data_IF_839910899523
#
_entry.id   IF_839910899523
#
_cell.length_a   1.000
_cell.length_b   1.000
_cell.length_c   1.000
_cell.angle_alpha   90.00
_cell.angle_beta   90.00
_cell.angle_gamma   90.00
#
_symmetry.space_group_name_H-M   'P 1'
#
loop_
_entity.id
_entity.type
_entity.pdbx_description
1 polymer ?
#
# COMPACT_ATOMS: atom_id res chain seq x y z
N UNK A 1 -23.07 20.03 27.13
CA UNK A 1 -22.73 20.04 25.36
C UNK A 1 -23.65 19.42 24.37
N UNK A 2 -23.86 19.37 23.29
CA UNK A 2 -24.61 18.84 22.19
C UNK A 2 -23.14 18.59 21.33
N UNK A 3 -23.36 16.76 21.32
CA UNK A 3 -21.97 16.56 20.39
C UNK A 3 -22.78 17.10 18.66
N UNK A 4 -22.33 17.99 18.00
CA UNK A 4 -22.54 18.37 16.93
C UNK A 4 -22.38 17.28 15.59
N UNK A 5 -23.49 16.22 15.61
CA UNK A 5 -22.89 14.64 14.74
C UNK A 5 -22.65 15.66 13.92
N UNK A 6 -21.95 14.99 13.13
CA UNK A 6 -20.77 15.06 11.68
C UNK A 6 -21.59 14.86 10.35
N UNK A 7 -22.40 15.02 10.00
CA UNK A 7 -23.20 14.53 8.63
C UNK A 7 -21.86 14.53 7.14
N UNK A 8 -22.09 13.67 6.52
CA UNK A 8 -21.48 13.42 5.18
C UNK A 8 -22.37 13.02 4.79
N UNK A 9 -21.95 13.47 3.23
CA UNK A 9 -22.80 13.80 2.14
C UNK A 9 -21.53 13.21 0.72
N UNK A 10 -22.50 12.25 0.17
CA UNK A 10 -21.26 11.86 -1.14
C UNK A 10 -21.80 12.90 -2.38
N UNK A 11 -20.92 13.44 -2.91
CA UNK A 11 -20.93 14.60 -4.14
C UNK A 11 -20.19 14.05 -5.18
N UNK A 12 -20.79 14.45 -6.10
CA UNK A 12 -19.69 14.16 -7.72
C UNK A 12 -18.77 15.13 -7.55
N UNK A 13 -17.44 14.58 -7.62
CA UNK A 13 -16.37 15.65 -7.57
C UNK A 13 -16.60 16.40 -8.55
N UNK A 14 -16.86 16.79 -9.87
CA UNK A 14 -17.19 17.65 -11.10
C UNK A 14 -17.59 18.85 -10.44
N UNK A 15 -19.15 18.42 -9.37
CA UNK A 15 -20.04 19.92 -8.81
C UNK A 15 -19.03 20.79 -8.27
N UNK A 16 -18.25 19.91 -7.36
CA UNK A 16 -17.37 20.78 -6.04
C UNK A 16 -17.06 22.08 -6.52
N UNK A 17 -16.82 23.17 -5.62
CA UNK A 17 -16.18 24.09 -5.66
C UNK A 17 -14.87 24.01 -5.85
N UNK A 18 -14.19 25.21 -6.73
CA UNK A 18 -13.08 25.09 -6.65
C UNK A 18 -11.72 25.13 -5.77
N UNK A 19 -12.16 25.58 -4.53
CA UNK A 19 -11.65 25.60 -3.06
C UNK A 19 -11.51 24.02 -2.76
N UNK A 20 -12.72 23.19 -2.79
CA UNK A 20 -12.82 22.00 -2.14
C UNK A 20 -11.61 20.92 -2.97
N UNK A 21 -12.17 21.21 -4.52
CA UNK A 21 -11.46 20.53 -5.13
C UNK A 21 -9.53 20.47 -5.51
N UNK A 22 -8.95 21.42 -4.97
CA UNK A 22 -8.13 22.55 -4.69
C UNK A 22 -7.20 22.15 -3.19
N UNK A 23 -8.39 21.80 -2.15
CA UNK A 23 -7.88 21.09 -1.40
C UNK A 23 -7.84 19.90 -1.21
N UNK A 24 -8.41 18.96 -2.29
CA UNK A 24 -8.47 17.28 -2.34
C UNK A 24 -7.07 17.47 -3.00
N UNK A 25 -6.65 18.15 -4.30
CA UNK A 25 -5.52 17.99 -4.77
C UNK A 25 -4.15 18.60 -3.73
N UNK A 26 -4.05 19.20 -2.77
CA UNK A 26 -3.29 19.55 -1.69
C UNK A 26 -3.06 18.40 -0.85
N UNK A 27 -4.13 17.73 -0.47
CA UNK A 27 -3.96 16.89 0.45
C UNK A 27 -3.27 15.42 -0.46
N UNK A 28 -3.59 15.58 -1.92
CA UNK A 28 -2.88 14.24 -2.27
C UNK A 28 -1.13 14.39 -3.08
N UNK A 29 -1.22 15.73 -3.25
CA UNK A 29 0.38 16.51 -3.12
C UNK A 29 1.40 15.82 -1.79
N UNK A 30 0.91 16.20 -0.88
CA UNK A 30 1.42 16.13 0.39
C UNK A 30 1.51 14.39 0.54
N UNK A 31 0.55 13.46 0.26
CA UNK A 31 0.55 12.13 0.61
C UNK A 31 1.28 11.27 -0.40
N UNK A 32 1.29 11.48 -1.25
CA UNK A 32 2.72 11.21 -2.31
C UNK A 32 4.02 11.76 -2.75
N UNK A 33 4.20 12.61 -1.98
CA UNK A 33 5.54 13.41 -1.56
C UNK A 33 5.78 13.89 -2.69
N UNK A 34 5.11 14.08 -3.57
CA UNK A 34 5.18 15.58 -4.69
C UNK A 34 4.87 16.94 -3.85
N UNK A 35 5.16 17.03 -3.71
CA UNK A 35 5.35 18.70 -2.10
C UNK A 35 5.65 18.05 -0.80
N UNK A 36 7.03 18.61 -0.01
CA UNK A 36 7.32 18.10 1.25
C UNK A 36 6.38 19.16 2.02
N UNK A 37 5.70 19.77 1.79
CA UNK A 37 5.35 21.26 2.51
C UNK A 37 3.89 21.89 2.21
N UNK A 38 2.91 21.83 3.09
CA UNK A 38 1.77 22.36 2.77
C UNK A 38 1.91 23.72 2.15
N UNK A 39 2.92 24.69 2.17
CA UNK A 39 2.96 25.67 2.09
C UNK A 39 4.11 25.51 0.21
N UNK A 40 4.18 24.58 -0.24
CA UNK A 40 4.52 24.44 -1.96
C UNK A 40 3.17 23.94 -2.25
N UNK A 41 2.55 23.02 -1.85
CA UNK A 41 1.28 22.47 -2.84
C UNK A 41 0.38 23.62 -2.44
N UNK A 42 -0.18 24.30 -1.70
CA UNK A 42 -0.62 25.47 -1.84
C UNK A 42 -0.44 26.46 -3.01
N UNK A 43 0.83 27.04 -2.63
CA UNK A 43 1.12 27.77 -3.95
C UNK A 43 1.00 26.97 -5.09
N UNK A 44 1.16 25.63 -5.42
CA UNK A 44 0.96 25.13 -6.79
C UNK A 44 -0.09 24.98 -7.33
N UNK A 45 -1.15 24.82 -6.11
CA UNK A 45 -2.50 25.33 -6.72
C UNK A 45 -3.53 26.76 -6.65
N UNK A 46 -2.73 27.61 -6.55
CA UNK A 46 -2.80 29.05 -6.52
C UNK A 46 -3.95 29.04 -5.31
N UNK A 47 -3.68 28.49 -3.97
CA UNK A 47 -5.05 28.09 -2.83
C UNK A 47 -3.79 29.19 -1.97
N UNK A 48 -4.60 29.93 -1.05
CA UNK A 48 -4.06 30.34 0.19
C UNK A 48 -3.92 29.24 0.88
N UNK A 49 -3.16 29.82 2.76
CA UNK A 49 -2.91 28.31 3.19
C UNK A 49 -4.53 28.77 4.49
N UNK A 50 -4.71 29.74 4.04
CA UNK A 50 -6.42 29.88 5.06
C UNK A 50 -7.51 29.51 4.55
N UNK A 51 -7.50 29.31 2.98
CA UNK A 51 -8.46 28.72 2.20
C UNK A 51 -8.13 26.86 2.64
N UNK A 52 -7.45 26.38 2.39
CA UNK A 52 -6.48 25.09 2.80
C UNK A 52 -7.05 24.58 4.62
N UNK A 53 -7.09 25.41 5.28
CA UNK A 53 -7.21 25.01 7.10
C UNK A 53 -8.58 25.24 6.84
N UNK A 54 -9.34 25.69 6.09
CA UNK A 54 -10.72 25.81 5.99
C UNK A 54 -11.63 24.76 5.29
N UNK A 55 -11.09 23.46 4.93
CA UNK A 55 -11.40 22.76 4.13
C UNK A 55 -10.61 21.64 4.44
N UNK A 56 -9.66 21.63 4.65
CA UNK A 56 -8.37 20.31 4.83
C UNK A 56 -9.74 19.00 5.96
N UNK A 57 -10.38 19.48 6.79
CA UNK A 57 -10.51 18.37 8.07
C UNK A 57 -12.08 18.06 7.65
N UNK A 58 -12.27 18.55 6.69
CA UNK A 58 -14.18 18.32 6.05
C UNK A 58 -13.81 17.78 4.52
N UNK A 59 -12.77 17.07 4.37
CA UNK A 59 -12.90 16.88 2.52
C UNK A 59 -11.39 15.18 3.02
N UNK A 60 -12.55 14.37 2.58
CA UNK A 60 -11.58 12.53 2.22
C UNK A 60 -12.28 12.27 1.23
N UNK A 61 -11.65 11.24 0.52
CA UNK A 61 -12.14 10.45 -0.62
C UNK A 61 -12.94 9.18 0.15
N UNK A 62 -14.11 8.82 -0.17
CA UNK A 62 -15.20 8.46 0.04
C UNK A 62 -14.83 7.07 -0.16
N UNK A 63 -13.75 6.56 -0.90
CA UNK A 63 -12.87 5.28 -1.04
C UNK A 63 -11.69 5.67 -0.71
N UNK A 64 -11.20 5.22 -0.02
CA UNK A 64 -9.54 4.93 -0.03
C UNK A 64 -9.30 4.49 -1.33
N UNK A 65 -8.46 4.21 -2.32
CA UNK A 65 -8.12 3.57 -3.13
C UNK A 65 -7.66 2.39 -2.39
N UNK A 66 -7.77 1.00 -2.91
CA UNK A 66 -6.87 0.01 -1.58
C UNK A 66 -5.72 0.12 -2.99
N UNK A 67 -4.72 0.94 -1.80
CA UNK A 67 -3.43 0.98 -2.38
C UNK A 67 -2.87 -0.32 -2.61
N UNK A 68 -2.86 -0.77 -3.91
CA UNK A 68 -2.21 -2.00 -4.71
C UNK A 68 -0.70 -1.20 -4.03
N UNK A 69 -0.52 -2.46 -3.26
CA UNK A 69 0.80 -2.20 -2.57
C UNK A 69 1.61 -3.22 -3.33
N UNK A 70 2.71 -2.93 -3.08
CA UNK A 70 3.84 -4.07 -3.58
C UNK A 70 4.66 -4.44 -2.75
N UNK A 71 4.57 -5.80 -2.69
CA UNK A 71 5.00 -6.99 -1.19
C UNK A 71 6.37 -7.36 -1.90
N UNK A 72 7.73 -7.43 -1.36
CA UNK A 72 8.77 -8.13 -1.55
C UNK A 72 9.07 -8.84 -0.56
N UNK A 73 8.64 -10.46 -0.66
CA UNK A 73 9.90 -10.96 0.06
C UNK A 73 10.66 -11.84 -0.35
N UNK A 74 11.81 -11.77 0.87
CA UNK A 74 13.10 -12.62 0.60
C UNK A 74 13.41 -13.53 1.49
N UNK A 75 13.17 -14.57 0.63
CA UNK A 75 13.09 -15.83 1.30
C UNK A 75 14.79 -16.63 1.20
N UNK A 76 15.09 -17.45 2.47
CA UNK A 76 15.76 -18.52 2.36
C UNK A 76 15.36 -19.75 2.30
N UNK A 77 14.81 -20.52 1.24
CA UNK A 77 14.16 -21.56 1.34
C UNK A 77 15.34 -22.94 1.04
N UNK A 78 15.39 -24.24 1.26
CA UNK A 78 15.22 -25.31 1.06
C UNK A 78 15.79 -25.80 -0.46
N UNK A 79 16.26 -26.13 -0.98
CA UNK A 79 16.67 -26.46 -2.11
C UNK A 79 15.73 -27.53 -3.05
N UNK A 80 14.48 -27.26 -2.81
CA UNK A 80 13.46 -28.00 -3.21
C UNK A 80 11.91 -27.53 -4.00
N UNK A 81 11.84 -27.90 -5.24
CA UNK A 81 11.10 -27.46 -6.46
C UNK A 81 9.79 -26.99 -6.20
N UNK A 82 9.05 -28.35 -4.66
CA UNK A 82 8.17 -28.23 -4.41
C UNK A 82 7.45 -27.27 -3.50
N UNK A 83 8.78 -27.13 -2.33
CA UNK A 83 8.56 -25.59 -1.82
C UNK A 83 8.09 -24.61 -1.94
N UNK A 84 9.04 -24.06 -3.41
CA UNK A 84 9.07 -22.66 -4.02
C UNK A 84 7.56 -22.96 -4.55
N UNK A 85 7.08 -23.98 -5.37
CA UNK A 85 5.80 -23.84 -6.01
C UNK A 85 4.75 -23.95 -4.83
N UNK A 86 4.92 -24.42 -4.02
CA UNK A 86 3.67 -23.87 -2.85
C UNK A 86 3.81 -22.91 -2.31
N UNK A 87 5.26 -22.23 -1.86
CA UNK A 87 5.34 -20.38 -1.75
C UNK A 87 4.31 -19.87 -2.43
N UNK A 88 4.80 -20.30 -4.12
CA UNK A 88 3.91 -19.19 -5.00
C UNK A 88 2.57 -19.69 -5.20
N UNK A 89 1.76 -20.75 -4.97
CA UNK A 89 0.44 -21.08 -4.81
C UNK A 89 -0.21 -20.49 -3.35
N UNK A 90 0.67 -20.36 -2.61
CA UNK A 90 0.16 -19.50 -1.22
C UNK A 90 0.04 -18.00 -1.38
N UNK A 91 1.15 -17.77 -2.09
CA UNK A 91 1.22 -16.16 -2.47
C UNK A 91 -0.22 -15.74 -3.90
N UNK A 92 -0.02 -16.87 -4.65
CA UNK A 92 -1.19 -16.18 -5.76
C UNK A 92 -2.46 -16.57 -5.21
N UNK A 93 -2.95 -15.77 -4.30
CA UNK A 93 -4.23 -16.15 -3.77
C UNK A 93 -5.07 -14.87 -4.85
N UNK A 94 -6.78 -14.79 -4.67
CA UNK A 94 -7.00 -13.80 -4.71
C UNK A 94 -7.14 -12.61 -5.24
N UNK A 95 -6.48 -12.10 -4.55
CA UNK A 95 -6.31 -10.36 -4.19
C UNK A 95 -4.82 -10.32 -4.43
N UNK A 96 -3.60 -11.51 -4.97
CA UNK A 96 -2.48 -10.99 -4.77
C UNK A 96 -1.88 -11.58 -6.43
N UNK A 97 -1.51 -10.57 -7.09
CA UNK A 97 -0.28 -10.94 -8.39
C UNK A 97 0.81 -11.19 -8.52
N UNK A 98 1.70 -12.52 -8.75
CA UNK A 98 3.21 -12.13 -8.77
C UNK A 98 3.20 -11.34 -10.26
N UNK A 99 4.48 -10.43 -9.38
CA UNK A 99 5.18 -9.61 -10.55
C UNK A 99 6.46 -9.70 -11.06
N UNK A 100 7.55 -10.67 -9.83
CA UNK A 100 8.55 -11.60 -10.05
C UNK A 100 8.93 -12.51 -9.27
N UNK A 101 9.34 -13.36 -9.84
CA UNK A 101 10.21 -14.20 -9.29
C UNK A 101 11.30 -14.89 -9.62
N UNK A 102 12.44 -14.46 -8.20
CA UNK A 102 13.95 -14.51 -8.16
C UNK A 102 14.49 -15.87 -7.44
N UNK A 103 15.36 -16.72 -8.16
CA UNK A 103 16.20 -17.02 -7.60
C UNK A 103 17.55 -17.49 -7.52
N UNK A 104 18.40 -16.53 -6.49
CA UNK A 104 19.37 -17.00 -6.73
C UNK A 104 20.05 -18.25 -6.77
N UNK A 105 21.74 -18.31 -6.63
CA UNK A 105 22.02 -19.88 -6.97
C UNK A 105 22.32 -20.50 -5.52
N UNK A 106 22.12 -21.45 -5.35
CA UNK A 106 21.81 -22.63 -4.65
C UNK A 106 23.77 -22.60 -3.52
N UNK A 107 23.17 -22.38 -1.87
CA UNK A 107 24.56 -22.25 -1.18
C UNK A 107 24.32 -23.19 -0.22
N UNK A 108 24.82 -24.50 -0.34
CA UNK A 108 23.94 -25.81 0.43
C UNK A 108 23.01 -26.06 0.01
N UNK A 109 22.47 -26.60 1.15
CA UNK A 109 21.08 -27.16 1.03
C UNK A 109 20.10 -26.18 0.29
N UNK A 110 20.71 -24.47 0.58
CA UNK A 110 19.16 -23.87 0.47
C UNK A 110 19.41 -22.65 -0.43
N UNK A 111 17.99 -22.10 -1.09
CA UNK A 111 18.76 -21.47 -1.71
C UNK A 111 17.98 -20.12 -1.74
N UNK A 112 18.76 -18.71 -1.97
CA UNK A 112 17.83 -17.44 -2.05
C UNK A 112 16.68 -17.39 -2.99
N UNK A 113 15.42 -16.87 -2.44
CA UNK A 113 14.13 -16.80 -3.56
C UNK A 113 13.58 -14.95 -2.88
N UNK A 114 13.19 -14.32 -4.11
CA UNK A 114 12.93 -13.20 -3.71
C UNK A 114 11.73 -13.26 -4.58
N UNK A 115 9.85 -12.82 -3.95
CA UNK A 115 9.22 -13.18 -4.52
C UNK A 115 8.62 -11.31 -4.90
N UNK A 116 8.38 -10.72 -5.74
CA UNK A 116 7.73 -9.50 -5.75
C UNK A 116 6.02 -10.07 -5.93
N UNK A 117 4.96 -9.49 -5.48
CA UNK A 117 3.67 -9.52 -5.86
C UNK A 117 2.78 -7.78 -5.13
N UNK A 118 2.03 -7.84 -6.01
CA UNK A 118 1.20 -6.42 -5.79
C UNK A 118 -0.26 -7.09 -5.36
N UNK A 119 -0.92 -6.28 -3.99
CA UNK A 119 -1.67 -7.06 -3.35
C UNK A 119 -2.98 -5.86 -3.02
N UNK A 120 -4.22 -6.37 -2.45
CA UNK A 120 -5.13 -5.71 -2.49
C UNK A 120 -5.46 -5.98 -0.62
N UNK A 121 -4.84 -6.82 -0.68
CA UNK A 121 -5.02 -7.30 1.13
C UNK A 121 -4.57 -6.32 2.12
N UNK A 122 -5.20 -6.42 3.09
CA UNK A 122 -4.85 -5.68 4.31
C UNK A 122 -3.70 -5.96 5.08
N UNK A 123 -2.84 -4.79 5.87
CA UNK A 123 -1.53 -5.31 6.39
C UNK A 123 -1.75 -6.68 7.39
N UNK A 124 -2.83 -6.86 7.68
CA UNK A 124 -3.34 -8.17 9.01
C UNK A 124 -3.27 -9.28 7.47
N UNK A 125 -3.86 -9.78 6.94
CA UNK A 125 -3.93 -10.65 5.90
C UNK A 125 -2.44 -10.78 5.39
N UNK A 126 -1.65 -10.07 5.08
CA UNK A 126 -0.42 -10.05 4.40
C UNK A 126 0.42 -10.69 5.83
N UNK A 127 0.49 -10.21 7.06
CA UNK A 127 1.19 -10.26 7.99
C UNK A 127 0.74 -12.00 8.48
N UNK A 128 -0.37 -12.42 8.15
CA UNK A 128 -1.00 -14.12 8.25
C UNK A 128 -0.23 -14.91 6.86
N UNK A 129 -0.62 -14.22 6.02
CA UNK A 129 0.85 -14.96 5.03
C UNK A 129 2.05 -14.94 5.08
N UNK A 130 2.77 -13.74 5.86
CA UNK A 130 3.95 -14.10 5.80
C UNK A 130 4.11 -15.17 6.87
N UNK A 131 3.18 -15.35 8.14
CA UNK A 131 3.33 -16.30 8.75
C UNK A 131 3.10 -17.76 8.56
N UNK A 132 1.90 -17.84 7.89
CA UNK A 132 2.10 -19.21 7.38
C UNK A 132 2.95 -19.87 6.78
N UNK A 133 3.63 -18.99 5.73
CA UNK A 133 4.90 -19.12 5.05
C UNK A 133 6.09 -19.87 5.75
N UNK A 134 6.21 -18.32 6.49
CA UNK A 134 7.58 -18.95 8.09
C UNK A 134 7.27 -20.11 8.48
N UNK A 135 5.93 -20.81 8.59
CA UNK A 135 5.98 -22.17 9.36
C UNK A 135 6.40 -23.48 8.26
N UNK A 136 6.27 -22.92 7.43
CA UNK A 136 6.27 -23.85 6.17
C UNK A 136 7.63 -24.64 6.33
N UNK A 137 7.94 -26.21 6.18
CA UNK A 137 8.96 -26.85 6.43
C UNK A 137 9.68 -26.55 5.30
N UNK A 138 10.86 -26.17 5.27
CA UNK A 138 12.23 -26.04 4.65
C UNK A 138 12.52 -24.38 4.43
N UNK A 139 11.49 -23.36 5.01
CA UNK A 139 11.84 -22.35 5.30
C UNK A 139 12.90 -21.90 6.23
N UNK A 140 14.30 -21.14 5.83
CA UNK A 140 15.13 -21.01 7.00
C UNK A 140 15.17 -19.46 7.69
N UNK A 141 14.39 -18.68 6.50
CA UNK A 141 14.30 -17.51 6.87
C UNK A 141 13.47 -17.07 6.19
N UNK A 142 12.67 -16.16 5.95
CA UNK A 142 11.34 -14.55 5.21
C UNK A 142 11.66 -13.31 6.25
N UNK A 143 11.67 -12.98 5.13
CA UNK A 143 11.93 -11.20 5.33
C UNK A 143 10.92 -10.37 4.06
N UNK A 144 9.89 -9.62 4.80
CA UNK A 144 8.83 -8.64 3.51
C UNK A 144 9.46 -7.14 4.38
N UNK A 145 9.11 -6.60 2.73
CA UNK A 145 9.28 -5.10 2.64
C UNK A 145 8.09 -4.99 1.53
N UNK A 146 7.58 -3.92 2.34
CA UNK A 146 6.10 -3.36 1.85
C UNK A 146 6.58 -1.54 1.09
N UNK A 147 6.65 -1.33 -0.11
CA UNK A 147 6.44 -0.37 -0.69
C UNK A 147 5.39 0.58 -1.30
N UNK A 148 5.30 1.60 -0.06
CA UNK A 148 3.62 2.14 -0.48
C UNK A 148 3.89 2.92 -1.35
N UNK A 149 2.86 2.75 -2.54
CA UNK A 149 2.81 3.77 -3.95
C UNK A 149 2.10 4.51 -3.36
#
# INVERSE_FOLDING_TARGET
MKTDEKQFYLIDFQILPEAIKKTIRVKEMLKDGSRNTVNEAVKAMKMSRSAYYKYKDHVAPAFDKPKERAIIFFIIVQNDYSIINKIIKKISGVNNIILTINRGCPVGKYVPLTVAFKTKDTVKVVAELTEAIRKMKGIKSLESKEEGI
#
